data_IF_772215066128
#
_entry.id   IF_772215066128
#
_cell.length_a   1.000
_cell.length_b   1.000
_cell.length_c   1.000
_cell.angle_alpha   90.00
_cell.angle_beta   90.00
_cell.angle_gamma   90.00
#
_symmetry.space_group_name_H-M   'P 1'
#
loop_
_entity.id
_entity.type
_entity.pdbx_description
1 polymer ?
#
# COMPACT_ATOMS: atom_id res chain seq x y z
N UNK A 1 24.27 7.50 -15.66
CA UNK A 1 23.16 7.37 -14.99
C UNK A 1 21.61 7.19 -15.12
N UNK A 2 21.18 6.09 -16.00
CA UNK A 2 19.84 6.19 -16.51
C UNK A 2 18.58 6.53 -15.64
N UNK A 3 18.36 7.44 -14.75
CA UNK A 3 17.11 7.26 -14.05
C UNK A 3 15.61 6.35 -14.87
N UNK A 4 15.50 5.13 -13.76
CA UNK A 4 14.25 4.48 -14.17
C UNK A 4 12.81 5.42 -14.54
N UNK A 5 12.33 5.39 -15.17
CA UNK A 5 11.15 6.13 -15.22
C UNK A 5 9.95 5.83 -14.22
N UNK A 6 9.93 6.78 -14.14
CA UNK A 6 8.87 6.61 -12.52
C UNK A 6 7.23 7.05 -13.27
N UNK A 7 6.73 5.77 -13.15
CA UNK A 7 5.10 6.03 -13.53
C UNK A 7 4.26 6.51 -12.43
N UNK A 8 3.04 7.42 -12.76
CA UNK A 8 2.69 8.21 -12.35
C UNK A 8 1.07 7.20 -12.87
N UNK A 9 0.39 6.71 -11.60
CA UNK A 9 -0.77 6.27 -12.14
C UNK A 9 -2.21 7.13 -11.91
N UNK A 10 -3.51 6.73 -12.00
CA UNK A 10 -4.68 7.29 -11.33
C UNK A 10 -4.58 5.80 -10.24
N UNK A 11 -5.62 6.82 -9.05
CA UNK A 11 -6.05 6.29 -8.32
C UNK A 11 -6.62 4.59 -8.52
N UNK A 12 -5.90 3.43 -8.09
CA UNK A 12 -6.48 1.90 -8.34
C UNK A 12 -7.38 1.78 -7.20
N UNK A 13 -8.96 1.49 -7.16
CA UNK A 13 -9.67 1.18 -6.13
C UNK A 13 -9.01 -0.41 -6.03
N UNK A 14 -8.12 -1.14 -6.06
CA UNK A 14 -7.73 -2.55 -5.50
C UNK A 14 -6.64 -2.32 -4.54
N UNK A 15 -6.51 -0.98 -4.19
CA UNK A 15 -5.36 -0.49 -3.57
C UNK A 15 -5.79 -1.08 -1.90
N UNK A 16 -7.36 -0.35 -1.58
CA UNK A 16 -7.52 -1.16 -0.50
C UNK A 16 -7.80 -2.46 0.04
N UNK A 17 -7.93 -3.27 -0.82
CA UNK A 17 -7.91 -4.68 -1.05
C UNK A 17 -6.84 -4.95 -0.85
N UNK A 18 -5.82 -4.74 -1.72
CA UNK A 18 -4.19 -5.59 -1.48
C UNK A 18 -3.81 -5.07 -0.38
N UNK A 19 -3.99 -3.74 0.34
CA UNK A 19 -3.54 -3.49 1.63
C UNK A 19 -4.18 -4.41 2.80
N UNK A 20 -5.32 -4.93 2.88
CA UNK A 20 -6.43 -5.52 3.38
C UNK A 20 -5.41 -7.11 3.56
N UNK A 21 -5.49 -7.72 2.44
CA UNK A 21 -4.33 -8.62 2.47
C UNK A 21 -3.34 -9.09 2.81
N UNK A 22 -2.08 -8.34 2.39
CA UNK A 22 -0.94 -7.84 3.01
C UNK A 22 -1.10 -7.74 4.90
N UNK A 23 -2.20 -6.53 5.15
CA UNK A 23 -2.05 -6.84 6.52
C UNK A 23 -3.12 -7.88 7.31
N UNK A 24 -3.30 -9.10 6.77
CA UNK A 24 -3.85 -9.82 7.41
C UNK A 24 -2.78 -10.96 7.56
N UNK A 25 -2.23 -10.83 6.52
CA UNK A 25 -0.80 -11.64 6.55
C UNK A 25 -0.02 -11.37 7.77
N UNK A 26 0.90 -10.21 7.46
CA UNK A 26 1.86 -9.11 8.65
C UNK A 26 0.78 -9.72 10.05
N UNK A 27 -0.46 -9.33 10.42
CA UNK A 27 -1.27 -10.81 11.51
C UNK A 27 -0.91 -11.03 11.58
N UNK A 28 -1.17 -12.44 10.57
CA UNK A 28 -0.86 -13.62 11.16
C UNK A 28 0.32 -14.00 11.36
N UNK A 29 1.62 -13.73 11.09
CA UNK A 29 2.88 -13.83 11.05
C UNK A 29 3.96 -12.96 12.42
N UNK A 30 2.80 -11.23 12.67
CA UNK A 30 3.55 -10.76 13.56
C UNK A 30 2.82 -10.97 15.22
N UNK A 31 1.95 -11.45 14.94
CA UNK A 31 1.23 -11.07 16.11
C UNK A 31 1.12 -10.49 17.18
N UNK A 32 1.20 -10.01 18.38
CA UNK A 32 1.69 -9.48 19.46
C UNK A 32 2.32 -8.54 19.13
N UNK A 33 3.21 -9.21 18.36
CA UNK A 33 4.35 -8.11 18.06
C UNK A 33 4.07 -6.62 17.36
N UNK A 34 3.04 -7.20 16.34
CA UNK A 34 2.45 -6.14 15.88
C UNK A 34 1.55 -5.15 16.65
N UNK A 35 1.30 -3.98 17.16
CA UNK A 35 0.70 -3.04 17.54
C UNK A 35 -0.78 -2.43 16.84
N UNK A 36 0.22 -2.24 15.62
CA UNK A 36 -1.05 -1.53 14.76
C UNK A 36 -0.32 -2.15 13.54
N UNK A 37 -1.02 -2.27 12.34
CA UNK A 37 -0.63 -1.93 11.10
C UNK A 37 -2.26 -1.10 10.09
N UNK A 38 -1.07 0.09 9.74
CA UNK A 38 -1.96 0.93 8.71
C UNK A 38 -1.30 1.08 7.48
N UNK A 39 -2.63 1.77 6.76
CA UNK A 39 -2.22 2.00 5.37
C UNK A 39 -1.82 3.48 5.41
N UNK A 40 -0.03 3.64 4.87
CA UNK A 40 0.39 5.08 4.50
C UNK A 40 1.06 5.33 3.22
N UNK A 41 0.67 6.35 2.49
CA UNK A 41 1.34 6.75 1.65
C UNK A 41 0.51 7.66 0.52
N UNK A 42 0.50 7.75 -1.04
CA UNK A 42 -0.33 8.00 -1.81
C UNK A 42 -0.97 6.69 -1.83
N UNK A 43 -1.10 5.86 -2.48
CA UNK A 43 -2.06 4.57 -2.55
C UNK A 43 -3.37 4.27 -1.38
N UNK A 44 -2.76 5.30 0.02
CA UNK A 44 -3.82 5.04 1.21
C UNK A 44 -5.18 6.10 0.86
N UNK A 45 -5.15 7.01 -0.14
CA UNK A 45 -5.57 8.43 -0.09
C UNK A 45 -6.63 8.11 -1.35
N UNK A 46 -7.81 7.70 -1.25
CA UNK A 46 -9.04 7.45 -2.49
C UNK A 46 -8.66 8.63 -3.23
N UNK A 47 -8.59 8.71 -4.48
CA UNK A 47 -8.41 9.64 -5.24
C UNK A 47 -7.46 10.59 -5.85
N UNK A 48 -6.21 10.09 -4.87
CA UNK A 48 -4.81 10.76 -5.18
C UNK A 48 -3.91 9.40 -6.19
N UNK A 49 -3.80 9.55 -7.11
CA UNK A 49 -2.40 9.67 -8.35
C UNK A 49 -1.40 8.86 -7.33
N UNK A 50 -1.04 7.21 -7.58
CA UNK A 50 -0.20 7.21 -7.27
C UNK A 50 0.66 6.60 -8.26
N UNK A 51 2.34 6.54 -7.55
CA UNK A 51 3.41 6.43 -7.95
C UNK A 51 3.20 4.46 -7.67
N UNK A 52 4.00 4.00 -9.02
CA UNK A 52 4.17 2.74 -9.31
C UNK A 52 5.59 2.42 -9.59
#
# INVERSE_FOLDING_TARGET
MGSRPVIIEDYNDAWPVMFNELKDILRDKLGELALTIEHVGSTSVPGLSGRI
#
